data_IF_734873592184
#
_entry.id   IF_734873592184
#
_cell.length_a   1.000
_cell.length_b   1.000
_cell.length_c   1.000
_cell.angle_alpha   90.00
_cell.angle_beta   90.00
_cell.angle_gamma   90.00
#
_symmetry.space_group_name_H-M   'P 1'
#
loop_
_entity.id
_entity.type
_entity.pdbx_description
1 polymer ?
#
# COMPACT_ATOMS: atom_id res chain seq x y z
N UNK A 1 -14.81 -0.83 -0.40
CA UNK A 1 -15.55 0.43 -0.03
C UNK A 1 -15.05 0.83 1.23
N UNK A 2 -16.07 2.24 1.64
CA UNK A 2 -15.54 2.64 2.46
C UNK A 2 -15.30 2.27 3.59
N UNK A 3 -15.81 1.78 4.45
CA UNK A 3 -16.09 0.59 5.32
C UNK A 3 -14.97 -0.54 5.62
N UNK A 4 -14.26 -1.12 5.02
CA UNK A 4 -12.93 -1.65 4.75
C UNK A 4 -11.80 -0.61 4.70
N UNK A 5 -11.48 0.72 3.90
CA UNK A 5 -10.98 1.52 4.35
C UNK A 5 -10.64 2.07 5.70
N UNK A 6 -11.90 2.26 6.25
CA UNK A 6 -11.84 2.84 7.63
C UNK A 6 -11.17 1.47 8.61
N UNK A 7 -11.75 0.73 8.63
CA UNK A 7 -10.84 -0.94 9.03
C UNK A 7 -9.42 -0.82 8.74
N UNK A 8 -8.87 -0.66 7.40
CA UNK A 8 -7.64 -0.48 7.03
C UNK A 8 -6.57 0.37 7.98
N UNK A 9 -7.37 2.26 7.78
CA UNK A 9 -6.84 2.75 8.55
C UNK A 9 -6.88 2.60 10.14
N UNK A 10 -8.09 2.16 10.79
CA UNK A 10 -7.68 1.76 12.25
C UNK A 10 -6.63 0.83 12.47
N UNK A 11 -6.85 -0.21 11.87
CA UNK A 11 -5.91 -0.87 12.29
C UNK A 11 -4.09 -0.49 11.93
N UNK A 12 -4.04 0.58 10.79
CA UNK A 12 -2.81 1.00 10.25
C UNK A 12 -2.49 1.99 11.63
N UNK A 13 -3.61 2.20 12.24
CA UNK A 13 -3.39 3.79 13.60
C UNK A 13 -2.88 2.99 14.95
N UNK A 14 -3.03 1.45 15.31
CA UNK A 14 -3.31 1.18 16.36
C UNK A 14 -1.96 0.54 17.15
N UNK A 15 -1.93 0.98 17.71
CA UNK A 15 -0.80 1.09 18.68
C UNK A 15 0.56 2.26 18.19
N UNK A 16 0.20 3.11 16.88
CA UNK A 16 1.13 4.40 16.65
C UNK A 16 1.76 5.32 17.33
N UNK A 17 2.47 4.93 17.62
CA UNK A 17 3.60 6.18 18.62
C UNK A 17 4.00 6.83 17.69
N UNK A 18 3.71 7.30 16.48
CA UNK A 18 4.02 8.94 16.03
C UNK A 18 3.23 9.10 14.76
N UNK A 19 2.97 9.92 13.93
CA UNK A 19 2.42 10.59 12.92
C UNK A 19 2.51 9.77 11.73
N UNK A 20 1.87 9.23 11.05
CA UNK A 20 1.49 8.81 9.89
C UNK A 20 1.36 9.18 8.50
N UNK A 21 2.55 9.15 7.47
CA UNK A 21 1.74 10.00 6.48
C UNK A 21 1.67 8.79 5.70
N UNK A 22 0.74 8.79 4.73
CA UNK A 22 -0.61 7.48 3.91
C UNK A 22 -0.35 8.44 2.66
N UNK A 23 0.90 7.68 1.74
CA UNK A 23 0.43 8.14 -0.16
C UNK A 23 -0.57 7.28 -0.29
N UNK A 24 -1.89 7.46 -0.76
CA UNK A 24 -2.50 6.51 -1.59
C UNK A 24 -2.92 7.11 -3.50
N UNK A 25 -3.67 6.55 -3.63
CA UNK A 25 -4.30 6.82 -5.19
C UNK A 25 -5.96 7.56 -4.67
N UNK A 26 -5.55 8.34 -5.98
CA UNK A 26 -7.21 9.35 -6.25
C UNK A 26 -8.56 8.11 -6.24
N UNK A 27 -8.80 6.92 -5.96
CA UNK A 27 -9.62 6.40 -5.98
C UNK A 27 -10.82 6.94 -5.57
N UNK A 28 -12.30 7.17 -6.10
CA UNK A 28 -13.10 7.83 -5.68
C UNK A 28 -13.58 7.14 -4.46
N UNK A 29 -13.73 5.88 -3.55
CA UNK A 29 -14.09 5.85 -2.80
C UNK A 29 -13.40 6.41 -1.20
N UNK A 30 -11.49 7.00 -1.96
CA UNK A 30 -10.87 7.37 -0.74
C UNK A 30 -10.99 8.81 -0.32
N UNK A 31 -12.46 9.30 -1.27
CA UNK A 31 -12.83 10.73 -1.18
C UNK A 31 -13.56 10.72 -0.71
N UNK A 32 -14.61 9.75 -0.06
CA UNK A 32 -15.66 9.49 0.92
C UNK A 32 -15.96 10.40 2.05
N UNK A 33 -17.14 10.71 2.42
CA UNK A 33 -17.55 11.67 3.35
C UNK A 33 -16.94 10.58 4.66
N UNK A 34 -17.04 9.22 4.35
CA UNK A 34 -17.16 8.35 5.57
C UNK A 34 -15.74 8.06 6.07
N UNK A 35 -15.02 8.11 4.82
CA UNK A 35 -13.12 8.21 4.81
C UNK A 35 -12.59 9.20 5.66
N UNK A 36 -13.19 10.72 4.60
CA UNK A 36 -12.36 11.84 5.57
C UNK A 36 -12.81 12.01 7.09
N UNK A 37 -14.28 10.94 7.58
CA UNK A 37 -14.51 11.55 9.17
C UNK A 37 -13.70 10.49 9.74
N UNK A 38 -13.24 9.17 9.26
CA UNK A 38 -12.42 8.47 9.80
C UNK A 38 -11.14 9.02 10.03
N UNK A 39 -10.79 9.61 8.83
CA UNK A 39 -9.17 10.20 9.05
C UNK A 39 -9.15 11.63 10.13
N UNK A 40 -10.32 12.28 10.07
CA UNK A 40 -9.96 13.56 11.12
C UNK A 40 -10.48 12.86 12.50
N UNK A 41 -10.91 11.67 12.62
CA UNK A 41 -10.61 10.94 14.01
C UNK A 41 -8.95 10.68 14.70
N UNK A 42 -8.58 10.85 13.92
CA UNK A 42 -7.47 10.35 14.62
C UNK A 42 -6.43 12.04 14.76
N UNK A 43 -7.46 12.81 14.58
CA UNK A 43 -6.66 14.37 15.32
C UNK A 43 -5.44 14.89 14.63
N UNK A 44 -4.94 14.31 13.17
CA UNK A 44 -4.14 15.22 12.51
C UNK A 44 -2.63 14.23 12.95
N UNK A 45 -2.79 13.12 13.54
CA UNK A 45 -1.97 11.75 14.06
C UNK A 45 -2.07 10.85 12.21
N UNK A 46 -2.70 11.50 11.48
CA UNK A 46 -2.77 10.60 10.24
C UNK A 46 -2.91 11.52 8.97
N UNK A 47 -2.07 11.96 8.41
CA UNK A 47 -1.40 12.68 7.32
C UNK A 47 -1.83 12.32 5.61
N UNK A 48 -2.93 12.40 4.91
CA UNK A 48 -3.32 12.07 3.82
C UNK A 48 -2.67 12.68 2.85
N UNK A 49 -1.85 12.03 1.79
CA UNK A 49 -1.14 12.51 0.24
C UNK A 49 -1.74 11.94 -0.56
N UNK A 50 -2.78 12.56 -1.11
CA UNK A 50 -3.36 11.90 -2.19
C UNK A 50 -2.55 11.61 -3.53
N UNK A 51 -2.21 10.73 -4.40
CA UNK A 51 -1.52 10.90 -5.73
C UNK A 51 -2.23 11.64 -6.87
N UNK A 52 -2.22 12.03 -7.72
CA UNK A 52 -2.89 12.67 -8.72
C UNK A 52 -3.52 11.68 -9.74
N UNK A 53 -4.11 12.00 -10.23
CA UNK A 53 -5.04 10.49 -10.70
C UNK A 53 -3.93 10.67 -12.07
N UNK A 54 -4.76 8.71 -12.76
CA UNK A 54 -3.90 8.04 -13.12
C UNK A 54 -2.21 8.36 -13.36
N UNK A 55 -1.38 8.22 -12.25
CA UNK A 55 -0.28 8.42 -12.08
C UNK A 55 0.50 6.93 -11.01
N UNK A 56 -0.21 5.53 -11.63
CA UNK A 56 0.50 4.89 -10.70
C UNK A 56 1.94 4.64 -10.31
N UNK A 57 3.07 4.82 -11.56
CA UNK A 57 4.29 5.30 -11.53
C UNK A 57 4.73 6.16 -10.00
N UNK A 58 3.91 6.88 -9.62
CA UNK A 58 4.22 7.83 -8.85
C UNK A 58 4.14 6.65 -7.34
N UNK A 59 3.25 5.40 -7.16
CA UNK A 59 2.82 4.69 -6.37
C UNK A 59 4.29 3.73 -5.84
N UNK A 60 4.46 3.91 -4.87
CA UNK A 60 5.69 2.58 -4.29
C UNK A 60 5.18 1.21 -4.29
N UNK A 61 3.97 1.27 -4.02
CA UNK A 61 2.98 -0.12 -3.78
C UNK A 61 3.15 -1.12 -5.34
N UNK A 62 3.12 -0.26 -6.37
CA UNK A 62 3.64 -0.83 -7.72
C UNK A 62 4.51 -1.64 -8.01
N UNK A 63 5.81 -1.15 -7.24
CA UNK A 63 6.51 -1.91 -7.05
C UNK A 63 6.53 -3.35 -6.31
N UNK A 64 6.09 -3.20 -5.42
CA UNK A 64 5.73 -4.39 -4.68
C UNK A 64 4.71 -5.33 -5.54
N UNK A 65 3.71 -5.03 -6.18
CA UNK A 65 3.55 -5.51 -7.27
C UNK A 65 4.13 -6.54 -7.96
N UNK A 66 4.78 -5.75 -8.56
CA UNK A 66 5.78 -5.50 -9.76
C UNK A 66 6.55 -6.76 -9.35
N UNK A 67 7.16 -6.94 -7.92
CA UNK A 67 7.95 -7.60 -7.08
C UNK A 67 7.32 -9.34 -7.12
N UNK A 68 5.75 -9.10 -6.50
CA UNK A 68 5.25 -10.50 -6.61
C UNK A 68 4.65 -10.67 -7.86
N UNK A 69 4.76 -10.11 -8.98
CA UNK A 69 4.42 -10.85 -10.44
C UNK A 69 5.17 -11.58 -10.69
N UNK A 70 7.31 -11.02 -10.93
CA UNK A 70 8.03 -11.41 -11.53
C UNK A 70 8.58 -12.33 -10.46
N UNK A 71 8.53 -12.46 -9.21
CA UNK A 71 9.71 -13.45 -8.54
C UNK A 71 8.83 -14.26 -7.72
N UNK A 72 7.61 -13.55 -7.40
CA UNK A 72 6.42 -14.72 -6.78
C UNK A 72 5.39 -15.51 -7.18
N UNK A 73 5.11 -15.08 -8.39
CA UNK A 73 3.23 -15.55 -9.28
C UNK A 73 4.23 -16.05 -10.74
N UNK A 74 4.85 -15.13 -11.03
CA UNK A 74 5.15 -15.31 -12.28
C UNK A 74 5.81 -16.02 -13.21
N UNK A 75 6.37 -17.21 -12.76
CA UNK A 75 7.25 -18.57 -13.03
C UNK A 75 6.50 -19.85 -12.70
N UNK A 76 5.22 -19.66 -11.95
CA UNK A 76 4.91 -21.12 -11.53
C UNK A 76 3.44 -21.18 -11.81
N UNK A 77 3.75 -22.41 -12.22
CA UNK A 77 1.92 -22.83 -12.74
C UNK A 77 1.33 -22.53 -11.58
N UNK A 78 -0.20 -22.06 -11.73
CA UNK A 78 -1.22 -21.54 -10.62
C UNK A 78 -2.37 -22.32 -10.72
N UNK A 79 -3.00 -23.64 -9.93
CA UNK A 79 -3.94 -24.04 -10.48
C UNK A 79 -4.93 -24.06 -9.83
N UNK A 80 -5.29 -22.21 -9.59
CA UNK A 80 -6.40 -21.98 -9.12
C UNK A 80 -6.54 -21.04 -8.21
N UNK A 81 -7.57 -20.35 -7.78
CA UNK A 81 -7.47 -19.03 -6.72
C UNK A 81 -6.90 -18.98 -5.21
N UNK A 82 -7.15 -20.31 -5.00
CA UNK A 82 -6.32 -20.77 -3.62
C UNK A 82 -4.88 -20.74 -3.43
N UNK A 83 -4.45 -21.75 -4.53
CA UNK A 83 -2.77 -21.10 -4.99
C UNK A 83 -2.60 -19.91 -5.38
N UNK A 84 -2.88 -19.71 -5.85
CA UNK A 84 -2.64 -17.96 -6.17
C UNK A 84 -2.38 -16.87 -4.85
N UNK A 85 -3.84 -17.22 -3.99
CA UNK A 85 -3.41 -16.67 -2.79
C UNK A 85 -2.32 -16.67 -2.26
N UNK A 86 -1.79 -18.39 -2.22
CA UNK A 86 -0.71 -18.90 -1.12
C UNK A 86 0.20 -18.12 -1.48
N UNK A 87 0.32 -17.64 -3.17
CA UNK A 87 1.74 -17.42 -3.60
C UNK A 87 1.86 -15.93 -3.23
N UNK A 88 1.09 -15.47 -3.53
CA UNK A 88 0.95 -14.29 -3.24
C UNK A 88 1.04 -13.76 -1.88
N UNK A 89 0.55 -14.31 -0.72
CA UNK A 89 0.72 -13.76 0.44
C UNK A 89 2.17 -14.09 1.12
N UNK A 90 2.75 -15.21 0.45
CA UNK A 90 3.97 -15.71 0.95
C UNK A 90 5.17 -14.93 0.06
N UNK A 91 4.77 -14.48 -0.81
CA UNK A 91 5.72 -12.97 -1.60
C UNK A 91 5.76 -11.78 -0.35
N UNK A 92 4.46 -11.67 -0.32
CA UNK A 92 4.43 -10.21 0.67
C UNK A 92 4.94 -10.78 1.98
N UNK A 93 4.83 -11.73 2.41
CA UNK A 93 5.69 -12.31 3.79
C UNK A 93 7.14 -12.04 3.89
N UNK A 94 7.70 -12.73 2.59
CA UNK A 94 8.99 -12.32 2.11
C UNK A 94 9.74 -11.23 1.91
N UNK A 95 8.84 -10.21 1.54
CA UNK A 95 9.12 -8.71 1.29
C UNK A 95 9.18 -8.45 2.99
N UNK A 96 8.57 -8.42 3.87
CA UNK A 96 7.87 -8.36 4.79
C UNK A 96 9.52 -8.15 5.53
N UNK A 97 10.48 -8.99 5.36
CA UNK A 97 11.91 -9.37 6.09
C UNK A 97 13.01 -9.09 5.30
N UNK A 98 12.48 -8.68 4.30
CA UNK A 98 13.87 -7.44 3.30
C UNK A 98 13.58 -6.46 2.71
N UNK A 99 14.36 -5.60 4.03
CA UNK A 99 13.91 -4.26 4.38
C UNK A 99 14.46 -3.50 3.63
N UNK A 100 15.88 -4.36 3.11
CA UNK A 100 16.56 -3.42 1.97
C UNK A 100 15.77 -3.44 0.56
N UNK A 101 15.02 -4.36 0.50
CA UNK A 101 14.24 -4.52 -0.92
C UNK A 101 13.29 -3.67 -0.55
N UNK A 102 12.46 -3.72 -0.20
CA UNK A 102 11.31 -2.44 -0.07
C UNK A 102 11.61 -1.04 0.37
N UNK A 103 12.41 -1.11 1.05
CA UNK A 103 13.41 0.25 0.58
C UNK A 103 14.14 0.77 -1.04
N UNK A 104 14.42 -0.20 -1.02
CA UNK A 104 14.70 0.08 -3.08
C UNK A 104 13.38 0.21 -3.39
N UNK A 105 12.17 -0.07 -3.62
CA UNK A 105 11.49 0.33 -4.37
C UNK A 105 10.61 1.99 -3.75
N UNK A 106 11.12 2.70 -3.03
CA UNK A 106 11.20 4.02 -2.78
C UNK A 106 12.04 4.88 -3.36
N UNK A 107 13.02 4.06 -3.87
CA UNK A 107 14.39 4.92 -4.67
C UNK A 107 14.41 4.88 -6.02
N UNK A 108 13.13 4.14 -6.55
CA UNK A 108 13.17 3.90 -8.26
C UNK A 108 12.92 5.52 -8.37
N UNK A 109 12.93 5.88 -9.64
CA UNK A 109 13.10 7.33 -9.84
C UNK A 109 11.62 8.00 -10.19
N UNK A 110 10.91 6.95 -10.27
CA UNK A 110 9.63 7.67 -10.05
C UNK A 110 8.59 7.82 -8.67
N UNK A 111 9.48 7.48 -7.65
CA UNK A 111 9.28 7.01 -6.27
C UNK A 111 10.10 7.91 -5.70
N UNK A 112 10.97 8.26 -6.25
CA UNK A 112 12.32 8.70 -5.15
C UNK A 112 11.79 10.49 -4.26
N UNK A 113 10.45 10.84 -5.21
CA UNK A 113 10.13 12.25 -3.98
C UNK A 113 9.75 11.67 -2.71
N UNK A 114 9.48 10.59 -2.66
CA UNK A 114 8.85 10.49 -0.73
C UNK A 114 10.24 10.31 -0.16
N UNK A 115 11.15 10.62 -0.40
CA UNK A 115 12.57 10.18 0.41
C UNK A 115 12.78 11.26 0.93
N UNK A 116 12.54 12.81 0.53
CA UNK A 116 12.87 14.41 0.69
C UNK A 116 12.39 14.75 2.50
#
# INVERSE_FOLDING_TARGET
SADQICEFLKRLMHNATKPIFLIWDGHPTHRSKKVKECVDSFEGKLEIYTLPGYSPELNPVEQVWNNVKNHGVGRKKVFGPDQLKSLVVGQLRRLQKLSSIVCSFFRHPDCAYTLI
#
